data_IF_874575571813
#
_entry.id   IF_874575571813
#
_cell.length_a   1.000
_cell.length_b   1.000
_cell.length_c   1.000
_cell.angle_alpha   90.00
_cell.angle_beta   90.00
_cell.angle_gamma   90.00
#
_symmetry.space_group_name_H-M   'P 1'
#
loop_
_entity.id
_entity.type
_entity.pdbx_description
1 polymer ?
#
# COMPACT_ATOMS: atom_id res chain seq x y z
N UNK A 1 -36.70 -27.07 -31.13
CA UNK A 1 -36.48 -26.90 -29.76
C UNK A 1 -35.32 -25.58 -29.16
N UNK A 2 -36.01 -24.44 -29.22
CA UNK A 2 -34.77 -23.28 -29.10
C UNK A 2 -34.63 -23.11 -27.60
N UNK A 3 -33.38 -23.42 -27.14
CA UNK A 3 -32.85 -23.12 -25.86
C UNK A 3 -32.40 -21.95 -25.77
N UNK A 4 -33.44 -21.25 -24.85
CA UNK A 4 -33.18 -19.92 -24.25
C UNK A 4 -31.69 -19.99 -23.40
N UNK A 5 -31.02 -19.21 -23.89
CA UNK A 5 -29.73 -19.10 -23.17
C UNK A 5 -30.15 -17.97 -21.86
N UNK A 6 -30.47 -18.71 -20.46
CA UNK A 6 -30.59 -17.55 -19.67
C UNK A 6 -29.44 -16.57 -19.67
N UNK A 7 -29.91 -15.27 -19.06
CA UNK A 7 -29.04 -14.35 -18.77
C UNK A 7 -28.29 -14.87 -17.51
N UNK A 8 -27.01 -14.77 -17.53
CA UNK A 8 -25.78 -14.54 -16.02
C UNK A 8 -26.48 -13.78 -15.19
N UNK A 9 -27.25 -13.04 -14.93
CA UNK A 9 -27.61 -11.87 -14.38
C UNK A 9 -28.90 -12.80 -12.88
N UNK A 10 -28.96 -14.10 -13.87
CA UNK A 10 -29.75 -14.96 -12.45
C UNK A 10 -29.13 -15.90 -11.66
N UNK A 11 -27.94 -16.31 -12.02
CA UNK A 11 -27.37 -17.30 -11.24
C UNK A 11 -26.61 -15.72 -10.33
N UNK A 12 -25.96 -15.35 -9.30
CA UNK A 12 -25.48 -14.58 -8.13
C UNK A 12 -23.87 -15.23 -8.34
N UNK A 13 -22.95 -14.18 -8.30
CA UNK A 13 -21.32 -14.61 -8.47
C UNK A 13 -21.29 -15.50 -7.70
N UNK A 14 -20.63 -16.85 -7.73
CA UNK A 14 -20.17 -18.03 -6.52
C UNK A 14 -18.77 -17.90 -6.93
N UNK A 15 -18.47 -17.87 -5.73
CA UNK A 15 -16.82 -17.86 -5.89
C UNK A 15 -16.52 -18.85 -5.40
N UNK A 16 -15.34 -20.19 -5.72
CA UNK A 16 -14.70 -20.90 -4.89
C UNK A 16 -13.67 -20.16 -3.90
N UNK A 17 -13.68 -20.00 -2.67
CA UNK A 17 -13.31 -18.89 -1.56
C UNK A 17 -11.69 -20.03 -1.46
N UNK A 18 -12.01 -21.62 -1.80
CA UNK A 18 -10.54 -22.07 -1.18
C UNK A 18 -9.66 -21.58 -2.62
N UNK A 19 -9.70 -21.40 -3.38
CA UNK A 19 -8.65 -21.23 -4.78
C UNK A 19 -8.82 -19.58 -5.10
N UNK A 20 -9.50 -18.23 -4.02
CA UNK A 20 -8.93 -17.20 -4.02
C UNK A 20 -8.62 -16.27 -2.85
N UNK A 21 -7.69 -17.14 -1.92
CA UNK A 21 -6.99 -16.70 -0.93
C UNK A 21 -6.20 -15.08 -1.50
N UNK A 22 -6.76 -14.31 -0.29
CA UNK A 22 -6.56 -12.59 -0.56
C UNK A 22 -6.09 -12.27 0.35
N UNK A 23 -4.75 -10.93 0.50
CA UNK A 23 -4.50 -10.63 1.90
C UNK A 23 -4.94 -8.54 1.74
N UNK A 24 -5.61 -8.51 1.09
CA UNK A 24 -5.49 -7.57 0.61
C UNK A 24 -5.93 -5.99 1.89
N UNK A 25 -7.07 -7.01 2.61
CA UNK A 25 -7.18 -6.38 4.03
C UNK A 25 -6.06 -6.22 5.03
N UNK A 26 -5.78 -7.01 5.64
CA UNK A 26 -4.49 -7.04 6.61
C UNK A 26 -3.15 -5.85 5.67
N UNK A 27 -2.95 -6.12 4.22
CA UNK A 27 -1.76 -5.77 3.29
C UNK A 27 -2.00 -3.78 3.23
N UNK A 28 -3.67 -3.45 3.15
CA UNK A 28 -4.01 -2.15 3.01
C UNK A 28 -3.57 -1.44 4.32
N UNK A 29 -4.06 -2.49 5.63
CA UNK A 29 -4.10 -1.17 7.03
C UNK A 29 -2.45 -1.49 7.05
N UNK A 30 -1.49 -2.62 6.67
CA UNK A 30 -0.10 -2.68 7.20
C UNK A 30 0.87 -1.47 6.09
N UNK A 31 0.06 -1.42 5.23
CA UNK A 31 0.87 -0.07 3.89
C UNK A 31 0.24 1.29 4.45
N UNK A 32 -1.14 1.59 5.14
CA UNK A 32 -1.18 2.69 5.60
C UNK A 32 -0.91 3.11 7.01
N UNK A 33 -0.73 2.30 7.82
CA UNK A 33 0.08 2.33 9.10
C UNK A 33 2.06 2.76 8.77
N UNK A 34 2.39 2.25 7.94
CA UNK A 34 3.69 2.25 7.65
C UNK A 34 3.84 3.58 7.12
N UNK A 35 2.99 3.85 5.73
CA UNK A 35 2.87 5.53 5.36
C UNK A 35 3.06 6.48 6.86
N UNK A 36 1.96 6.64 7.10
CA UNK A 36 1.85 7.47 8.40
C UNK A 36 3.22 7.65 9.39
N UNK A 37 3.62 5.88 9.61
CA UNK A 37 4.50 5.74 10.57
C UNK A 37 6.05 6.77 9.90
N UNK A 38 6.43 6.91 9.12
CA UNK A 38 7.22 6.96 7.71
C UNK A 38 7.71 8.25 7.47
N UNK A 39 5.81 9.09 7.70
CA UNK A 39 6.11 10.50 7.63
C UNK A 39 6.49 11.16 8.84
N UNK A 40 5.52 10.30 10.27
CA UNK A 40 5.70 10.81 11.56
C UNK A 40 7.09 10.59 12.08
N UNK A 41 8.25 10.18 11.36
CA UNK A 41 9.55 9.42 11.98
C UNK A 41 10.13 10.69 11.19
N UNK A 42 9.71 11.29 10.03
CA UNK A 42 10.47 11.93 8.85
C UNK A 42 10.22 13.57 9.34
N UNK A 43 8.91 13.79 9.78
CA UNK A 43 8.87 15.22 11.07
C UNK A 43 9.20 15.29 11.92
N UNK A 44 9.35 14.18 12.82
CA UNK A 44 10.16 14.37 13.98
C UNK A 44 11.62 14.50 13.96
N UNK A 45 11.86 14.23 12.91
CA UNK A 45 13.20 14.29 12.58
C UNK A 45 13.46 15.63 12.14
N UNK A 46 12.59 16.34 10.96
CA UNK A 46 12.92 17.15 10.96
C UNK A 46 12.93 18.92 11.38
N UNK A 47 11.90 18.31 12.63
CA UNK A 47 11.74 19.47 13.40
C UNK A 47 12.40 19.66 15.15
N UNK A 48 13.07 18.87 15.29
CA UNK A 48 14.56 18.75 16.22
C UNK A 48 13.73 19.13 17.99
N UNK A 49 12.49 18.73 17.85
CA UNK A 49 12.10 19.06 19.73
C UNK A 49 11.41 18.00 20.05
N UNK A 50 11.12 16.60 19.63
CA UNK A 50 10.81 15.51 20.16
C UNK A 50 11.89 14.58 20.50
N UNK A 51 12.28 14.26 21.52
CA UNK A 51 13.18 12.31 21.70
C UNK A 51 12.20 11.35 20.47
N UNK A 52 13.11 11.07 19.78
CA UNK A 52 12.73 10.17 19.15
C UNK A 52 13.77 8.95 20.13
N UNK A 53 12.39 7.48 20.42
CA UNK A 53 13.18 6.26 21.25
C UNK A 53 13.37 5.63 19.71
N UNK A 54 14.52 4.93 19.12
CA UNK A 54 14.84 3.97 17.93
C UNK A 54 13.64 2.72 18.04
N UNK A 55 13.88 2.01 19.46
CA UNK A 55 13.26 0.86 19.93
C UNK A 55 11.79 1.01 19.43
N UNK A 56 11.20 1.87 19.76
CA UNK A 56 9.74 1.60 19.48
C UNK A 56 9.27 1.55 17.58
N UNK A 57 10.16 2.76 16.81
CA UNK A 57 10.30 2.45 15.67
C UNK A 57 10.76 1.58 15.20
N UNK A 58 11.67 0.69 15.66
CA UNK A 58 12.12 -0.15 14.87
C UNK A 58 11.28 -1.71 14.80
N UNK A 59 10.28 -1.56 16.47
CA UNK A 59 9.51 -2.63 16.68
C UNK A 59 8.42 -2.49 15.54
N UNK A 60 7.78 -1.28 15.83
CA UNK A 60 6.36 -0.78 14.36
C UNK A 60 7.21 -1.51 13.03
N UNK A 61 7.64 -0.62 12.73
CA UNK A 61 8.23 -1.10 11.21
C UNK A 61 8.58 -2.26 10.96
N UNK A 62 9.40 -3.32 11.95
CA UNK A 62 9.37 -4.73 11.93
C UNK A 62 8.20 -5.84 11.75
N UNK A 63 6.88 -5.16 12.49
CA UNK A 63 6.18 -6.01 12.47
C UNK A 63 5.23 -5.69 11.19
N UNK A 64 4.86 -4.76 11.06
CA UNK A 64 4.71 -4.11 9.73
C UNK A 64 5.39 -4.63 8.79
N UNK A 65 6.71 -4.63 8.38
CA UNK A 65 7.31 -4.56 7.28
C UNK A 65 7.02 -6.36 7.23
N UNK A 66 7.23 -7.14 8.50
CA UNK A 66 7.48 -8.48 8.15
C UNK A 66 5.47 -9.33 7.73
N UNK A 67 4.95 -8.17 8.05
CA UNK A 67 3.53 -8.76 7.44
C UNK A 67 3.23 -8.71 6.10
N UNK A 68 3.90 -7.23 5.42
CA UNK A 68 3.57 -6.90 4.19
C UNK A 68 4.67 -7.76 3.52
N UNK A 69 5.30 -8.26 3.98
CA UNK A 69 7.03 -9.22 3.64
C UNK A 69 6.08 -10.77 3.32
N UNK A 70 5.51 -11.10 4.06
CA UNK A 70 5.20 -12.25 4.07
C UNK A 70 4.14 -12.46 3.39
N UNK A 71 2.91 -11.96 3.86
CA UNK A 71 2.09 -11.58 2.65
C UNK A 71 2.13 -11.15 1.04
N UNK A 72 3.32 -10.58 0.52
CA UNK A 72 3.65 -9.86 -0.41
C UNK A 72 4.21 -10.97 -1.33
N UNK A 73 5.04 -11.26 -0.52
CA UNK A 73 6.26 -12.60 -0.56
C UNK A 73 5.40 -13.44 -1.85
N UNK A 74 4.11 -14.20 -0.70
CA UNK A 74 3.30 -15.04 -0.57
C UNK A 74 2.64 -15.08 -2.08
N UNK A 75 2.28 -13.81 -2.20
CA UNK A 75 1.19 -13.62 -3.51
C UNK A 75 2.00 -13.12 -4.79
N UNK A 76 3.53 -12.77 -4.29
CA UNK A 76 4.54 -12.61 -5.89
C UNK A 76 5.00 -13.80 -6.37
N UNK A 77 5.28 -14.94 -5.60
CA UNK A 77 5.95 -16.12 -5.58
C UNK A 77 4.67 -17.23 -6.09
N UNK A 78 3.49 -17.14 -5.55
CA UNK A 78 2.33 -17.76 -6.24
C UNK A 78 1.32 -17.26 -7.71
N UNK A 79 2.26 -16.52 -8.29
CA UNK A 79 0.99 -16.16 -9.24
C UNK A 79 0.79 -17.21 -10.28
N UNK A 80 -0.93 -17.44 -10.61
CA UNK A 80 -1.70 -16.38 -10.10
C UNK A 80 -2.10 -16.84 -8.59
N UNK A 81 -2.35 -16.14 -7.37
CA UNK A 81 -2.43 -16.77 -6.47
C UNK A 81 -4.30 -16.57 -6.23
N UNK A 82 -4.83 -15.96 -6.74
CA UNK A 82 -6.17 -15.87 -6.56
C UNK A 82 -6.54 -15.96 -8.80
N UNK A 83 -6.16 -16.98 -9.05
CA UNK A 83 -6.19 -17.23 -10.37
C UNK A 83 -7.82 -17.55 -11.19
N UNK A 84 -8.98 -17.38 -10.35
CA UNK A 84 -10.14 -17.13 -11.11
C UNK A 84 -11.00 -16.61 -10.96
N UNK A 85 -10.56 -14.54 -10.69
CA UNK A 85 -10.94 -13.40 -10.42
C UNK A 85 -10.11 -12.15 -10.90
N UNK A 86 -9.10 -12.76 -9.95
CA UNK A 86 -8.03 -11.40 -9.82
C UNK A 86 -6.75 -11.95 -10.01
N UNK A 87 -6.47 -12.35 -11.37
CA UNK A 87 -4.55 -12.77 -11.73
C UNK A 87 -3.96 -11.30 -11.55
N UNK A 88 -4.72 -10.56 -11.40
CA UNK A 88 -3.42 -8.71 -11.50
C UNK A 88 -2.88 -8.22 -10.03
N UNK A 89 -3.68 -8.97 -9.01
CA UNK A 89 -3.65 -8.58 -7.89
C UNK A 89 -2.50 -8.90 -7.16
N UNK A 90 -1.51 -9.81 -7.30
CA UNK A 90 -0.35 -10.04 -7.46
C UNK A 90 0.87 -9.03 -7.94
N UNK A 91 0.85 -8.29 -8.51
CA UNK A 91 1.65 -7.43 -9.65
C UNK A 91 0.50 -5.57 -8.57
N UNK A 92 -0.44 -5.58 -8.76
CA UNK A 92 -0.92 -4.31 -7.71
C UNK A 92 -0.73 -3.73 -6.34
N UNK A 93 -1.24 -5.24 -5.82
CA UNK A 93 -0.87 -5.13 -4.33
C UNK A 93 0.41 -6.43 -4.05
N UNK A 94 0.51 -7.22 -4.05
CA UNK A 94 1.64 -8.11 -4.08
C UNK A 94 2.86 -7.34 -4.13
N UNK A 95 3.39 -6.92 -5.31
CA UNK A 95 4.98 -6.94 -5.59
C UNK A 95 4.94 -5.49 -4.47
N UNK A 96 3.76 -4.26 -4.29
CA UNK A 96 4.79 -2.84 -3.66
C UNK A 96 4.19 -3.35 -2.28
N UNK A 97 3.55 -4.31 -1.49
CA UNK A 97 3.68 -4.44 -0.31
C UNK A 97 4.71 -5.28 -0.09
N UNK A 98 5.18 -6.01 -0.69
CA UNK A 98 6.57 -6.60 -0.76
C UNK A 98 7.77 -5.66 -0.83
N UNK A 99 7.60 -4.98 -1.91
CA UNK A 99 8.64 -3.39 -1.63
C UNK A 99 9.07 -2.91 -0.72
N UNK A 100 7.79 -2.77 -0.26
CA UNK A 100 7.26 -1.53 0.53
C UNK A 100 7.38 -1.96 2.07
N UNK A 101 7.67 -3.38 2.15
CA UNK A 101 7.49 -3.84 3.74
C UNK A 101 9.02 -4.63 3.60
N UNK A 102 9.97 -4.35 2.25
CA UNK A 102 11.39 -4.90 2.70
C UNK A 102 11.77 -3.37 2.98
N UNK A 103 11.48 -2.29 2.90
CA UNK A 103 11.90 -1.14 3.15
C UNK A 103 12.02 -0.69 4.88
N UNK A 104 10.78 -0.85 5.34
CA UNK A 104 10.43 -0.94 6.79
C UNK A 104 11.07 -1.78 7.38
N UNK A 105 11.34 -3.41 6.73
CA UNK A 105 11.80 -4.38 7.88
C UNK A 105 13.57 -3.62 7.76
N UNK A 106 13.92 -2.91 6.43
CA UNK A 106 15.45 -2.62 6.48
C UNK A 106 15.44 -1.53 7.20
N UNK A 107 14.35 -0.03 7.55
CA UNK A 107 14.46 0.83 8.70
C UNK A 107 14.51 0.23 10.20
N UNK A 108 13.78 -0.96 10.31
CA UNK A 108 13.66 -1.41 11.51
C UNK A 108 14.76 -1.81 11.94
N UNK A 109 15.50 -2.82 11.33
CA UNK A 109 16.73 -3.31 11.90
C UNK A 109 18.68 -2.18 11.54
N UNK A 110 18.09 -1.21 10.97
CA UNK A 110 18.73 0.26 10.92
C UNK A 110 18.47 0.72 11.84
N UNK A 111 17.15 0.94 12.82
CA UNK A 111 16.74 1.45 13.61
C UNK A 111 17.22 1.08 15.18
N UNK A 112 17.45 -0.75 15.11
CA UNK A 112 17.48 -0.86 16.25
C UNK A 112 18.94 -1.31 16.43
N UNK A 113 19.84 -1.00 15.72
CA UNK A 113 21.51 -1.58 15.35
C UNK A 113 21.87 -0.05 15.04
N UNK A 114 21.52 0.87 14.84
CA UNK A 114 22.43 2.34 14.83
C UNK A 114 21.09 3.41 15.20
N UNK A 115 19.90 3.30 15.37
CA UNK A 115 19.05 4.35 16.09
C UNK A 115 19.73 5.23 17.03
N UNK A 116 20.57 5.30 18.02
CA UNK A 116 21.03 6.00 18.64
C UNK A 116 21.68 7.30 18.16
N UNK A 117 22.51 6.68 16.93
CA UNK A 117 23.19 7.94 15.91
C UNK A 117 22.40 9.08 15.18
N UNK A 118 21.00 8.75 15.41
CA UNK A 118 19.72 9.68 14.64
C UNK A 118 19.30 10.66 15.75
N UNK A 119 20.32 10.42 17.01
CA UNK A 119 19.86 11.69 18.00
C UNK A 119 20.93 12.46 18.21
N UNK A 120 21.99 12.83 17.51
CA UNK A 120 22.79 13.52 17.05
C UNK A 120 22.44 14.87 16.69
N UNK A 121 23.14 15.84 16.64
CA UNK A 121 22.89 16.65 15.67
C UNK A 121 22.49 17.21 14.44
N UNK A 122 23.44 16.34 13.33
CA UNK A 122 23.43 15.48 12.55
C UNK A 122 22.51 14.76 11.85
N UNK A 123 21.38 14.37 12.71
CA UNK A 123 20.72 12.88 12.64
C UNK A 123 19.82 13.04 11.11
N UNK A 124 19.64 14.70 11.54
CA UNK A 124 18.82 14.06 9.32
C UNK A 124 19.47 14.18 8.33
N UNK A 125 20.74 14.54 8.56
CA UNK A 125 21.94 14.63 6.90
C UNK A 125 22.61 13.30 7.26
N UNK A 126 22.58 12.51 8.58
CA UNK A 126 22.80 11.63 8.13
C UNK A 126 21.51 10.24 7.92
N UNK A 127 20.28 10.40 8.39
CA UNK A 127 19.45 9.62 7.83
C UNK A 127 19.17 9.92 6.54
N UNK A 128 19.31 10.88 5.75
CA UNK A 128 19.20 11.47 4.31
C UNK A 128 20.49 10.41 3.21
N UNK A 129 21.71 10.63 3.88
CA UNK A 129 22.79 9.52 3.19
C UNK A 129 22.98 8.34 3.68
N UNK A 130 22.13 7.77 4.58
CA UNK A 130 22.19 6.57 4.36
C UNK A 130 20.62 6.16 3.90
N UNK A 131 19.40 6.39 3.60
CA UNK A 131 18.43 6.30 2.42
C UNK A 131 19.15 6.66 1.51
N UNK A 132 19.81 7.59 1.04
CA UNK A 132 20.14 7.74 -0.61
C UNK A 132 20.17 6.80 -1.62
N UNK A 133 21.11 5.37 -1.06
CA UNK A 133 20.95 4.48 -2.02
C UNK A 133 19.72 3.80 -2.25
N UNK A 134 18.82 3.44 -1.63
CA UNK A 134 17.55 2.95 -1.42
C UNK A 134 16.40 4.04 -1.74
N UNK A 135 16.70 5.21 -2.38
CA UNK A 135 16.10 5.77 -2.79
C UNK A 135 15.73 5.78 -4.39
N UNK A 136 16.95 5.09 -5.09
CA UNK A 136 16.63 4.51 -6.88
C UNK A 136 15.59 3.71 -6.37
N UNK A 137 15.68 2.69 -5.42
CA UNK A 137 14.56 1.83 -6.44
C UNK A 137 13.21 2.05 -5.27
N UNK A 138 13.18 3.28 -4.11
CA UNK A 138 11.94 3.88 -4.41
C UNK A 138 11.52 4.78 -5.30
N UNK A 139 11.98 5.18 -6.10
CA UNK A 139 11.78 5.74 -7.01
C UNK A 139 11.37 5.58 -8.17
N UNK A 140 11.70 4.00 -8.37
CA UNK A 140 11.36 2.83 -9.62
C UNK A 140 9.81 2.32 -9.27
N UNK A 141 9.89 2.15 -7.85
CA UNK A 141 8.11 1.79 -7.48
C UNK A 141 7.62 2.84 -7.01
N UNK A 142 8.22 3.80 -7.67
CA UNK A 142 6.55 4.98 -7.63
C UNK A 142 6.92 5.42 -9.06
N UNK A 143 7.16 5.05 -10.16
CA UNK A 143 7.13 4.90 -11.41
C UNK A 143 6.42 3.64 -12.07
N UNK A 144 6.36 2.81 -10.70
CA UNK A 144 5.13 1.40 -10.43
C UNK A 144 4.02 2.01 -10.59
N UNK A 145 3.76 3.04 -9.55
CA UNK A 145 2.57 3.34 -8.71
C UNK A 145 1.84 3.95 -10.10
N UNK A 146 2.69 4.84 -11.20
CA UNK A 146 1.93 5.47 -12.03
C UNK A 146 1.41 4.51 -13.12
N UNK A 147 2.11 3.00 -13.21
CA UNK A 147 1.59 2.34 -14.03
C UNK A 147 0.69 1.51 -13.41
N UNK A 148 0.09 1.51 -12.42
CA UNK A 148 -0.55 0.59 -11.78
C UNK A 148 -1.99 1.51 -11.89
N UNK A 149 -1.78 3.14 -11.59
CA UNK A 149 -2.52 4.03 -11.62
C UNK A 149 -3.04 3.94 -12.75
N UNK A 150 -2.42 3.98 -13.79
CA UNK A 150 -2.73 4.01 -15.27
C UNK A 150 -3.53 3.12 -16.09
N UNK A 151 -2.88 1.62 -15.45
CA UNK A 151 -3.72 0.66 -15.77
C UNK A 151 -4.85 0.44 -14.97
N UNK A 152 -5.74 0.94 -13.67
CA UNK A 152 -6.63 1.22 -13.20
C UNK A 152 -7.94 1.85 -13.91
N UNK A 153 -6.90 3.35 -14.73
CA UNK A 153 -8.08 3.91 -15.46
C UNK A 153 -8.43 3.19 -16.65
N UNK A 154 -7.61 2.54 -17.59
CA UNK A 154 -7.56 2.25 -18.51
C UNK A 154 -8.35 0.66 -18.55
N UNK A 155 -8.47 -0.24 -17.64
CA UNK A 155 -8.87 -1.23 -17.85
C UNK A 155 -10.18 -1.21 -16.40
N UNK A 156 -10.29 0.01 -16.11
CA UNK A 156 -11.52 -0.09 -14.65
C UNK A 156 -10.93 -0.95 -13.96
N UNK A 157 -9.61 -1.31 -13.61
CA UNK A 157 -9.51 -2.39 -12.59
C UNK A 157 -10.21 -1.62 -11.20
N UNK A 158 -10.18 -2.42 -10.51
CA UNK A 158 -10.66 -2.01 -9.05
C UNK A 158 -12.48 -1.80 -8.82
N UNK A 159 -12.86 -2.51 -9.61
CA UNK A 159 -14.20 -2.26 -9.61
C UNK A 159 -15.22 -3.16 -8.69
N UNK A 160 -15.98 -2.85 -7.52
CA UNK A 160 -16.30 -3.99 -6.63
C UNK A 160 -17.19 -5.07 -7.36
N UNK A 161 -17.38 -6.17 -7.14
CA UNK A 161 -18.41 -6.50 -7.29
C UNK A 161 -20.29 -6.28 -6.44
N UNK A 162 -20.94 -5.91 -7.32
CA UNK A 162 -22.16 -5.42 -6.73
C UNK A 162 -22.61 -6.50 -5.06
N UNK A 163 -22.07 -7.95 -5.18
CA UNK A 163 -22.33 -8.53 -3.84
C UNK A 163 -21.38 -8.09 -2.87
N UNK A 164 -20.19 -7.25 -2.85
CA UNK A 164 -19.57 -6.92 -1.85
C UNK A 164 -20.25 -5.72 -1.15
N UNK A 165 -20.50 -5.36 0.37
CA UNK A 165 -20.90 -4.61 1.23
C UNK A 165 -20.64 -3.06 0.92
N UNK A 166 -21.01 -2.19 0.67
CA UNK A 166 -20.99 -0.56 0.64
C UNK A 166 -19.99 -0.62 -0.66
N UNK A 167 -19.31 -1.21 -0.91
CA UNK A 167 -18.50 -0.80 -2.75
C UNK A 167 -19.46 -1.60 -3.91
N UNK A 168 -20.00 -2.45 -3.45
CA UNK A 168 -21.17 -2.64 -4.49
C UNK A 168 -22.19 -1.70 -4.73
N UNK A 169 -22.39 -0.81 -3.66
CA UNK A 169 -22.95 -0.16 -4.26
C UNK A 169 -22.95 0.81 -4.98
N UNK A 170 -21.51 1.03 -5.50
CA UNK A 170 -20.97 2.32 -6.42
C UNK A 170 -20.69 1.06 -7.46
N UNK A 171 -20.80 -0.29 -7.98
CA UNK A 171 -20.73 -1.09 -8.93
C UNK A 171 -21.12 -0.46 -10.08
N UNK A 172 -22.16 0.25 -9.87
CA UNK A 172 -22.56 1.03 -11.53
C UNK A 172 -21.88 2.15 -12.45
N UNK A 173 -20.89 2.38 -10.65
CA UNK A 173 -20.09 3.76 -11.34
C UNK A 173 -18.60 3.10 -11.32
N UNK A 174 -18.15 2.28 -11.82
CA UNK A 174 -17.13 1.04 -11.87
C UNK A 174 -15.65 2.74 -12.33
N UNK A 175 -15.61 3.31 -12.63
CA UNK A 175 -14.74 4.58 -13.07
C UNK A 175 -14.60 5.28 -11.54
N UNK A 176 -15.48 5.52 -10.58
CA UNK A 176 -15.03 6.17 -9.40
C UNK A 176 -14.63 5.29 -8.52
N UNK A 177 -14.54 4.15 -8.16
CA UNK A 177 -13.98 2.86 -7.62
C UNK A 177 -12.45 2.98 -8.02
N UNK A 178 -12.31 2.66 -9.81
CA UNK A 178 -11.21 2.74 -10.07
C UNK A 178 -10.06 4.20 -10.00
N UNK A 179 -11.32 5.22 -10.10
CA UNK A 179 -11.08 6.28 -9.49
C UNK A 179 -9.83 6.53 -8.27
N UNK A 180 -10.61 6.13 -7.18
CA UNK A 180 -10.28 5.97 -5.98
C UNK A 180 -8.53 5.29 -5.68
N UNK A 181 -8.75 4.15 -5.84
CA UNK A 181 -8.00 3.05 -5.91
C UNK A 181 -6.34 3.88 -6.52
N UNK A 182 -6.64 4.35 -8.02
CA UNK A 182 -5.27 4.61 -8.41
C UNK A 182 -5.16 5.97 -8.37
N UNK A 183 -5.88 6.61 -7.60
CA UNK A 183 -5.43 8.28 -7.07
C UNK A 183 -4.89 7.87 -5.57
N UNK A 184 -5.36 6.91 -4.75
CA UNK A 184 -3.50 5.92 -3.79
C UNK A 184 -2.72 6.07 -4.20
N UNK A 185 -2.77 5.09 -5.71
CA UNK A 185 -1.12 5.06 -6.19
C UNK A 185 -0.44 6.07 -6.65
N UNK A 186 -1.26 7.43 -7.35
CA UNK A 186 -0.95 8.86 -7.46
C UNK A 186 -0.06 9.19 -6.56
N UNK A 187 -0.92 9.13 -5.33
CA UNK A 187 -0.44 9.68 -4.40
C UNK A 187 0.69 9.44 -3.82
N UNK A 188 1.42 7.77 -3.50
CA UNK A 188 1.91 7.33 -3.33
C UNK A 188 3.14 7.58 -4.16
N UNK A 189 2.91 7.21 -5.38
CA UNK A 189 3.99 7.43 -6.51
C UNK A 189 4.56 8.55 -6.60
N UNK A 190 3.89 9.67 -6.36
CA UNK A 190 4.27 11.52 -6.00
C UNK A 190 5.46 11.66 -5.00
N UNK A 191 5.13 10.94 -4.05
CA UNK A 191 5.78 10.94 -3.01
C UNK A 191 6.87 10.25 -3.38
N UNK A 192 7.62 9.70 -3.75
CA UNK A 192 8.09 7.72 -4.19
C UNK A 192 8.99 8.41 -5.04
N UNK A 193 8.20 9.47 -6.30
CA UNK A 193 9.21 10.24 -7.18
C UNK A 193 10.03 11.27 -6.84
N UNK A 194 9.80 12.30 -6.15
CA UNK A 194 9.74 13.14 -4.50
C UNK A 194 10.79 12.42 -4.11
N UNK A 195 10.78 11.63 -3.36
CA UNK A 195 11.67 11.31 -1.75
C UNK A 195 13.56 11.31 -2.76
N UNK A 196 13.84 11.22 -3.59
CA UNK A 196 15.47 10.85 -4.13
C UNK A 196 15.86 12.35 -3.76
N UNK A 197 14.93 12.88 -3.89
CA UNK A 197 14.73 14.80 -4.32
C UNK A 197 14.88 15.30 -2.72
N UNK A 198 14.21 15.13 -2.08
CA UNK A 198 13.74 15.01 -1.07
C UNK A 198 14.83 15.33 0.32
N UNK A 199 15.16 13.85 -0.55
CA UNK A 199 16.62 13.47 0.29
C UNK A 199 18.06 14.44 0.31
N UNK A 200 17.93 15.02 -1.16
CA UNK A 200 18.91 16.02 -1.10
C UNK A 200 18.60 17.14 -0.70
N UNK A 201 18.00 17.48 -0.02
CA UNK A 201 17.30 18.88 0.33
C UNK A 201 16.61 18.40 1.25
N UNK A 202 16.90 17.96 2.59
CA UNK A 202 15.98 17.13 3.59
C UNK A 202 14.82 18.72 4.18
N UNK A 203 15.02 19.99 4.48
CA UNK A 203 14.93 20.74 4.99
C UNK A 203 14.21 21.72 3.68
N UNK A 204 13.89 20.97 2.66
CA UNK A 204 13.70 22.33 1.51
C UNK A 204 11.62 21.72 1.04
N UNK A 205 11.38 22.34 0.50
CA UNK A 205 9.47 22.12 -0.09
C UNK A 205 8.92 20.49 -0.55
N UNK A 206 10.27 19.56 -0.92
CA UNK A 206 9.85 18.60 -1.25
C UNK A 206 9.31 17.72 -0.25
N UNK A 207 10.28 17.94 1.11
CA UNK A 207 10.12 17.18 2.06
C UNK A 207 8.34 17.73 2.72
N UNK A 208 7.84 18.45 2.98
CA UNK A 208 6.35 18.62 3.32
C UNK A 208 5.29 18.05 2.14
N UNK A 209 5.77 18.37 0.73
CA UNK A 209 4.98 17.28 -0.42
C UNK A 209 4.79 16.24 -0.26
N UNK A 210 5.60 15.49 0.04
CA UNK A 210 6.39 13.95 0.39
C UNK A 210 5.13 13.34 1.47
N UNK A 211 5.71 14.51 2.67
CA UNK A 211 4.44 14.30 3.92
C UNK A 211 3.38 14.25 3.88
N UNK A 212 2.91 15.15 2.80
CA UNK A 212 1.14 15.13 2.41
C UNK A 212 0.70 14.31 1.90
N UNK A 213 1.56 13.89 1.21
CA UNK A 213 0.76 13.28 0.14
C UNK A 213 0.85 11.54 -0.11
N UNK A 214 1.96 11.29 1.30
CA UNK A 214 2.27 10.09 1.67
C UNK A 214 1.02 9.98 3.37
N UNK A 215 0.94 11.14 3.94
CA UNK A 215 -0.06 10.80 4.94
C UNK A 215 -1.36 11.02 4.56
N UNK A 216 -1.66 11.24 3.53
CA UNK A 216 -3.02 11.12 2.64
C UNK A 216 -3.09 9.59 2.29
N UNK A 217 -2.19 9.83 1.65
CA UNK A 217 -2.73 7.95 0.97
C UNK A 217 -2.06 7.15 2.71
N UNK A 218 -1.71 7.16 3.17
CA UNK A 218 -1.52 6.40 4.73
C UNK A 218 -2.98 6.84 5.14
N UNK A 219 -3.57 7.92 5.36
CA UNK A 219 -4.94 7.59 6.16
C UNK A 219 -6.11 7.25 5.32
N UNK A 220 -6.17 6.92 3.50
CA UNK A 220 -6.81 6.25 2.91
C UNK A 220 -6.64 5.11 3.19
N UNK A 221 -5.51 4.25 3.26
CA UNK A 221 -5.14 3.08 2.79
C UNK A 221 -5.44 2.20 4.25
N UNK A 222 -5.45 3.03 5.73
CA UNK A 222 -5.64 2.51 7.10
C UNK A 222 -7.17 2.39 7.32
N UNK A 223 -7.77 3.84 6.76
CA UNK A 223 -9.04 3.53 7.00
C UNK A 223 -10.01 2.65 5.91
N UNK A 224 -9.91 2.40 4.91
CA UNK A 224 -10.15 1.41 3.46
C UNK A 224 -9.58 0.23 3.89
N UNK A 225 -8.49 0.25 4.42
CA UNK A 225 -7.83 -1.64 4.87
C UNK A 225 -8.82 -1.99 5.51
N UNK A 226 -9.10 -0.80 7.28
CA UNK A 226 -10.07 -1.52 8.17
C UNK A 226 -11.38 -1.73 7.46
N UNK A 227 -12.00 -0.77 6.86
CA UNK A 227 -13.79 -1.06 6.27
C UNK A 227 -13.18 -2.70 5.58
N UNK A 228 -12.40 -3.01 4.69
CA UNK A 228 -11.74 -4.22 4.09
C UNK A 228 -12.37 -5.44 4.94
N UNK A 229 -12.15 -5.02 6.11
CA UNK A 229 -12.33 -6.46 7.15
C UNK A 229 -14.26 -7.06 6.41
N UNK A 230 -14.66 -5.69 6.84
CA UNK A 230 -16.63 -6.00 6.94
C UNK A 230 -16.71 -6.37 5.52
N UNK A 231 -16.06 -5.88 3.99
CA UNK A 231 -16.81 -5.61 2.73
C UNK A 231 -16.29 -7.16 2.23
N UNK A 232 -15.42 -7.44 2.53
CA UNK A 232 -14.66 -8.53 2.32
C UNK A 232 -14.97 -10.08 2.91
N UNK A 233 -15.79 -10.17 4.15
CA UNK A 233 -16.87 -11.03 4.85
C UNK A 233 -17.99 -11.13 4.16
N UNK A 234 -18.38 -9.73 4.44
CA UNK A 234 -19.79 -9.69 3.70
C UNK A 234 -19.52 -10.21 1.84
N UNK A 235 -19.07 -9.95 1.24
CA UNK A 235 -18.72 -10.87 -0.01
C UNK A 235 -18.53 -11.93 0.28
N UNK A 236 -17.64 -12.95 0.96
CA UNK A 236 -17.33 -14.23 1.35
C UNK A 236 -18.94 -14.51 1.72
N UNK A 237 -19.52 -14.59 2.44
CA UNK A 237 -21.34 -14.59 2.98
C UNK A 237 -22.11 -14.52 1.84
N UNK A 238 -22.02 -13.55 0.94
CA UNK A 238 -23.06 -13.13 -0.08
C UNK A 238 -22.66 -14.47 -1.32
N UNK A 239 -21.72 -14.56 -1.54
CA UNK A 239 -20.67 -15.46 -3.02
C UNK A 239 -20.66 -17.19 -2.21
N UNK A 240 -21.02 -17.93 -1.06
CA UNK A 240 -20.52 -18.79 -0.68
C UNK A 240 -21.95 -19.75 -1.19
#
# INVERSE_FOLDING_TARGET
MIQHAMPLAATGLKIDWTRMPTYNTIMSVAAGAGLLLVVALGRQLLTSRRTITPDGWALAFGALGFTLVTTGLHMTLTWPLAGQGFPFDNVIFGEPALAFGVFLLAAAFYLWKRGAELLGDDGVVRTARVASPISVFVFGMGLACFGIAAAGWTYTLFAAPPEEPISGEFAQWPILEASFMSGLYVLVGIGAVLFPFALRRPRGWMSPVVGVVWGLAGIAFLLFGGLNYFTHIGLIVNTM
#
